data_IF_832394695136
#
_entry.id   IF_832394695136
#
_cell.length_a   1.000
_cell.length_b   1.000
_cell.length_c   1.000
_cell.angle_alpha   90.00
_cell.angle_beta   90.00
_cell.angle_gamma   90.00
#
_symmetry.space_group_name_H-M   'P 1'
#
loop_
_entity.id
_entity.type
_entity.pdbx_description
1 polymer ?
#
# COMPACT_ATOMS: atom_id res chain seq x y z
N UNK A 1 1.57 14.87 -9.89
CA UNK A 1 0.89 14.65 -8.93
C UNK A 1 -0.01 13.09 -8.57
N UNK A 2 0.16 12.37 -7.66
CA UNK A 2 -0.10 11.24 -7.15
C UNK A 2 -1.52 11.40 -6.57
N UNK A 3 -1.94 10.07 -5.76
CA UNK A 3 -2.99 10.09 -4.68
C UNK A 3 -2.46 8.77 -4.02
N UNK A 4 -2.11 9.09 -2.65
CA UNK A 4 -2.06 7.72 -2.24
C UNK A 4 -2.95 6.95 -1.05
N UNK A 5 -3.21 5.74 -1.44
CA UNK A 5 -4.02 5.06 -0.07
C UNK A 5 -3.96 3.72 0.09
N UNK A 6 -4.20 4.15 1.71
CA UNK A 6 -4.25 3.22 2.35
C UNK A 6 -5.60 2.26 2.69
N UNK A 7 -5.71 0.99 2.17
CA UNK A 7 -6.81 -0.01 1.69
C UNK A 7 -6.63 -1.17 1.99
N UNK A 8 -7.99 -1.82 2.62
CA UNK A 8 -7.65 -2.60 3.55
C UNK A 8 -7.78 -4.37 2.36
N UNK A 9 -7.59 -5.10 2.39
CA UNK A 9 -7.90 -6.43 1.94
C UNK A 9 -7.01 -7.51 1.47
N UNK A 10 -7.29 -8.64 1.06
CA UNK A 10 -5.96 -9.61 0.81
C UNK A 10 -5.36 -9.16 -0.07
N UNK A 11 -5.64 -8.24 -1.30
CA UNK A 11 -4.65 -7.36 -2.20
C UNK A 11 -4.93 -6.09 -2.16
N UNK A 12 -3.73 -5.32 -2.44
CA UNK A 12 -3.50 -4.10 -3.02
C UNK A 12 -4.27 -3.46 -4.33
N UNK A 13 -4.63 -4.44 -5.33
CA UNK A 13 -5.15 -4.28 -6.35
C UNK A 13 -6.60 -3.60 -6.55
N UNK A 14 -7.61 -5.13 -5.39
CA UNK A 14 -8.43 -5.10 -5.36
C UNK A 14 -9.07 -5.17 -3.92
N UNK A 15 -8.69 -3.70 -3.28
CA UNK A 15 -8.67 -3.49 -1.59
C UNK A 15 -10.39 -3.86 -1.39
N UNK A 16 -11.11 -4.48 -0.36
CA UNK A 16 -12.39 -4.63 0.16
C UNK A 16 -12.68 -3.23 0.78
N UNK A 17 -11.70 -2.26 1.18
CA UNK A 17 -12.38 -0.97 2.02
C UNK A 17 -10.57 0.23 1.82
N UNK A 18 -11.14 1.04 1.48
CA UNK A 18 -9.98 2.52 1.52
C UNK A 18 -10.40 2.63 3.01
N UNK A 19 -8.97 2.53 3.46
CA UNK A 19 -9.03 3.29 5.05
C UNK A 19 -8.78 4.68 5.01
N UNK A 20 -7.58 5.31 4.56
CA UNK A 20 -7.46 6.84 4.55
C UNK A 20 -7.26 6.83 2.35
N UNK A 21 -6.92 8.35 2.56
CA UNK A 21 -6.47 8.51 1.32
C UNK A 21 -5.62 10.29 1.73
N UNK A 22 -4.93 10.36 1.35
CA UNK A 22 -3.76 11.54 0.85
C UNK A 22 -3.20 12.15 -0.65
N UNK A 23 -3.19 13.06 -0.77
CA UNK A 23 -2.62 13.54 -1.85
C UNK A 23 -1.15 14.04 -1.40
N UNK A 24 -0.34 13.57 -3.02
CA UNK A 24 0.92 13.70 -3.03
C UNK A 24 1.29 14.99 -3.98
N UNK A 25 1.59 15.89 -3.56
CA UNK A 25 2.43 17.03 -4.93
C UNK A 25 3.37 16.41 -5.35
N UNK A 26 3.71 15.37 -6.11
CA UNK A 26 4.93 15.43 -6.25
C UNK A 26 4.70 14.70 -8.26
N UNK A 27 6.09 14.90 -9.21
CA UNK A 27 5.95 14.00 -10.27
C UNK A 27 6.41 12.65 -10.07
N UNK A 28 7.40 12.53 -9.55
CA UNK A 28 7.89 11.57 -8.96
C UNK A 28 6.96 10.19 -8.19
N UNK A 29 6.74 9.32 -9.14
CA UNK A 29 6.33 7.94 -8.71
C UNK A 29 7.52 7.42 -7.40
N UNK A 30 8.33 7.29 -7.72
CA UNK A 30 9.28 6.65 -6.53
C UNK A 30 9.21 7.44 -5.51
N UNK A 31 9.37 8.50 -5.70
CA UNK A 31 8.77 9.30 -4.18
C UNK A 31 7.28 9.68 -3.84
N UNK A 32 6.45 8.90 -4.28
CA UNK A 32 5.29 8.54 -4.19
C UNK A 32 5.08 7.39 -3.37
N UNK A 33 5.59 6.51 -3.93
CA UNK A 33 6.12 5.26 -3.29
C UNK A 33 6.49 4.79 -1.80
N UNK A 34 7.61 5.65 -1.91
CA UNK A 34 8.64 5.96 -0.46
C UNK A 34 7.62 6.52 -0.04
N UNK A 35 6.58 7.52 0.47
CA UNK A 35 6.13 8.17 1.22
C UNK A 35 5.14 7.18 1.55
N UNK A 36 4.24 6.16 0.63
CA UNK A 36 3.21 5.43 0.74
C UNK A 36 4.00 3.98 1.84
N UNK A 37 4.60 3.52 1.25
CA UNK A 37 5.57 3.11 2.59
C UNK A 37 5.95 3.39 3.90
N UNK A 38 6.26 4.50 3.78
CA UNK A 38 6.47 5.16 4.99
C UNK A 38 5.31 5.32 6.09
N UNK A 39 4.06 5.89 5.47
CA UNK A 39 3.01 6.06 5.95
C UNK A 39 2.56 4.51 6.46
N UNK A 40 2.76 3.95 5.52
CA UNK A 40 2.11 2.23 5.99
C UNK A 40 2.56 2.02 7.19
N UNK A 41 4.15 2.07 7.14
CA UNK A 41 4.66 1.84 8.64
C UNK A 41 4.57 2.41 9.98
N UNK A 42 4.01 3.92 9.59
CA UNK A 42 3.36 4.65 10.79
C UNK A 42 2.18 3.94 11.18
N UNK A 43 0.90 3.61 10.20
CA UNK A 43 0.09 2.89 10.90
C UNK A 43 -0.22 1.88 11.39
N UNK A 44 0.96 0.66 10.86
CA UNK A 44 1.14 -0.59 11.74
C UNK A 44 1.70 -0.60 12.99
N UNK A 45 2.64 0.37 13.10
CA UNK A 45 3.29 1.08 14.17
C UNK A 45 1.90 1.17 15.49
N UNK A 46 0.70 1.77 15.05
CA UNK A 46 0.20 1.77 15.80
C UNK A 46 -1.54 1.53 16.02
N UNK A 47 -1.90 0.78 14.56
CA UNK A 47 -3.19 -0.10 14.42
C UNK A 47 -2.84 -1.85 14.73
N UNK A 48 -3.94 -2.53 15.24
CA UNK A 48 -3.82 -3.56 15.58
C UNK A 48 -4.32 -4.51 14.49
N UNK A 49 -4.18 -4.24 13.35
CA UNK A 49 -4.24 -5.17 11.74
C UNK A 49 -3.07 -5.09 11.22
N UNK A 50 -1.87 -5.26 11.26
CA UNK A 50 -0.61 -5.10 10.56
C UNK A 50 -0.79 -6.30 9.58
N UNK A 51 -1.34 -7.14 9.18
CA UNK A 51 -1.50 -7.81 7.81
C UNK A 51 -2.01 -7.70 6.97
N UNK A 52 -3.65 -7.37 7.17
CA UNK A 52 -4.45 -7.10 5.93
C UNK A 52 -4.25 -5.33 5.46
N UNK A 53 -3.45 -4.37 5.26
CA UNK A 53 -3.46 -3.01 5.21
C UNK A 53 -2.32 -3.23 4.27
N UNK A 54 -2.71 -2.56 3.26
CA UNK A 54 -1.95 -2.31 2.32
C UNK A 54 -1.69 -0.35 1.85
N UNK A 55 -1.04 -0.19 0.93
CA UNK A 55 -0.54 0.97 0.23
C UNK A 55 -1.18 1.35 -1.41
N UNK A 56 -2.01 1.91 -1.89
CA UNK A 56 -1.58 1.76 -3.36
C UNK A 56 -1.29 3.37 -3.88
N UNK A 57 -0.76 3.26 -4.91
CA UNK A 57 -0.64 5.09 -5.66
C UNK A 57 -1.36 5.16 -7.08
N UNK A 58 -2.34 5.88 -7.12
CA UNK A 58 -2.96 6.36 -7.88
C UNK A 58 -2.83 7.38 -8.87
N UNK A 59 -2.92 7.16 -10.16
CA UNK A 59 -2.17 8.70 -11.19
C UNK A 59 -3.95 9.58 -11.18
N UNK A 60 -3.84 10.85 -11.41
CA UNK A 60 -4.40 11.56 -11.47
C UNK A 60 -5.84 11.57 -11.90
N UNK A 61 -6.11 10.69 -13.10
CA UNK A 61 -7.16 9.81 -13.18
C UNK A 61 -7.75 8.86 -12.11
N UNK A 62 -7.16 8.57 -11.49
CA UNK A 62 -7.77 7.57 -10.07
C UNK A 62 -7.06 6.11 -10.50
N UNK A 63 -6.59 5.95 -11.74
CA UNK A 63 -5.78 4.60 -12.38
C UNK A 63 -5.01 3.98 -11.06
N UNK A 64 -4.72 2.93 -10.66
CA UNK A 64 -4.09 2.34 -9.76
C UNK A 64 -2.57 2.24 -10.68
N UNK A 65 -1.44 3.01 -10.11
CA UNK A 65 -0.07 2.72 -11.21
C UNK A 65 0.85 2.30 -9.73
N UNK A 66 0.92 2.00 -8.83
CA UNK A 66 1.63 1.56 -7.56
C UNK A 66 1.53 1.10 -6.70
N UNK A 67 2.08 0.31 -5.95
CA UNK A 67 1.84 -0.45 -4.75
C UNK A 67 3.00 -0.68 -4.17
N UNK A 68 2.86 -2.03 -2.81
CA UNK A 68 3.73 -2.96 -2.44
C UNK A 68 4.77 -3.80 -3.80
N UNK A 69 5.87 -3.79 -3.58
CA UNK A 69 6.01 -4.60 -4.74
C UNK A 69 5.57 -5.53 -4.34
N UNK A 70 5.55 -6.83 -4.87
CA UNK A 70 5.39 -8.44 -4.87
C UNK A 70 6.43 -8.55 -3.91
N UNK A 71 6.76 -8.12 -2.47
CA UNK A 71 7.92 -9.35 -2.43
C UNK A 71 7.18 -10.77 -1.86
N UNK A 72 7.90 -11.90 -2.44
CA UNK A 72 7.38 -13.16 -2.06
C UNK A 72 6.46 -13.24 -0.64
N UNK A 73 5.28 -13.68 -0.64
CA UNK A 73 4.69 -14.07 0.22
C UNK A 73 5.79 -15.24 1.36
N UNK A 74 6.72 -14.53 1.79
CA UNK A 74 7.67 -15.44 2.75
C UNK A 74 8.18 -15.02 3.96
N UNK A 75 7.19 -14.90 4.64
CA UNK A 75 7.28 -15.48 6.34
C UNK A 75 6.18 -16.09 6.89
N UNK A 76 6.06 -17.41 6.13
CA UNK A 76 4.68 -17.43 6.81
C UNK A 76 4.89 -19.10 5.87
N UNK A 77 5.27 -20.29 6.60
CA UNK A 77 5.14 -21.42 5.92
C UNK A 77 5.65 -21.78 4.76
N UNK A 78 6.95 -22.12 4.60
CA UNK A 78 7.28 -23.69 3.71
C UNK A 78 7.86 -24.75 4.98
N UNK A 79 7.01 -25.60 4.94
CA UNK A 79 7.64 -26.79 5.94
C UNK A 79 6.60 -27.76 5.15
N UNK A 80 7.26 -28.85 4.50
CA UNK A 80 6.42 -30.38 4.07
C UNK A 80 6.74 -30.57 2.92
N UNK A 81 7.52 -31.70 2.67
CA UNK A 81 7.31 -32.40 0.91
C UNK A 81 8.95 -32.69 1.09
#
# INVERSE_FOLDING_TARGET
MFTIELARGSSWQEPVETIDRRYCDTDSLEFALAEALHWLREIQQTAPARGATHYRVLGQDGTVIGGPARLPASAGDQSSG
#
